data_IF_548271447693
#
_entry.id   IF_548271447693
#
_cell.length_a   1.000
_cell.length_b   1.000
_cell.length_c   1.000
_cell.angle_alpha   90.00
_cell.angle_beta   90.00
_cell.angle_gamma   90.00
#
_symmetry.space_group_name_H-M   'P 1'
#
loop_
_entity.id
_entity.type
_entity.pdbx_description
1 polymer ?
#
# COMPACT_ATOMS: atom_id res chain seq x y z
N UNK A 1 -4.64 -2.61 13.70
CA UNK A 1 -5.64 -2.03 13.54
C UNK A 1 -5.38 -0.47 13.04
N UNK A 2 -5.62 0.11 11.99
CA UNK A 2 -5.31 -0.21 10.49
C UNK A 2 -5.27 0.75 9.51
N UNK A 3 -4.51 0.61 8.84
CA UNK A 3 -4.34 1.89 7.55
C UNK A 3 -5.57 1.49 6.83
N UNK A 4 -6.37 2.59 6.94
CA UNK A 4 -7.28 3.05 5.90
C UNK A 4 -7.66 4.21 5.12
N UNK A 5 -7.07 4.25 3.98
CA UNK A 5 -7.51 4.74 3.18
C UNK A 5 -8.96 4.82 1.81
N UNK A 6 -10.07 5.63 2.28
CA UNK A 6 -10.84 5.51 2.05
C UNK A 6 -11.00 6.30 0.59
N UNK A 7 -11.40 5.82 -0.87
CA UNK A 7 -11.17 6.87 -1.74
C UNK A 7 -9.97 7.27 -2.17
N UNK A 8 -9.07 6.91 -2.01
CA UNK A 8 -7.75 7.21 -2.30
C UNK A 8 -7.66 7.11 -4.01
N UNK A 9 -6.86 7.87 -4.70
CA UNK A 9 -7.04 8.19 -5.95
C UNK A 9 -5.75 6.95 -6.72
N UNK A 10 -5.84 6.40 -7.60
CA UNK A 10 -4.67 6.04 -8.55
C UNK A 10 -4.49 7.05 -9.12
N UNK A 11 -3.01 7.28 -8.55
CA UNK A 11 -2.33 8.83 -9.10
C UNK A 11 -1.98 8.36 -10.66
N UNK A 12 -0.90 7.09 -10.85
CA UNK A 12 -0.38 6.87 -11.39
C UNK A 12 0.29 5.92 -12.09
N UNK A 13 -0.05 4.54 -13.19
CA UNK A 13 0.56 3.50 -13.65
C UNK A 13 1.84 3.32 -14.32
N UNK A 14 2.61 3.10 -13.85
CA UNK A 14 4.57 3.62 -14.73
C UNK A 14 4.98 1.95 -14.65
N UNK A 15 5.65 2.30 -15.55
CA UNK A 15 6.59 1.11 -16.00
C UNK A 15 7.79 0.95 -14.90
N UNK A 16 8.49 -0.05 -14.84
CA UNK A 16 9.72 -0.42 -13.98
C UNK A 16 10.80 -0.71 -14.80
N UNK A 17 12.19 -0.28 -14.19
CA UNK A 17 13.11 -0.83 -15.08
C UNK A 17 13.06 -2.24 -15.43
N UNK A 18 12.45 -3.23 -14.59
CA UNK A 18 12.03 -4.84 -14.72
C UNK A 18 10.86 -5.20 -15.89
N UNK A 19 11.43 -5.76 -16.72
CA UNK A 19 10.36 -6.30 -17.59
C UNK A 19 8.97 -6.39 -16.93
N UNK A 20 7.71 -6.96 -17.64
CA UNK A 20 6.91 -7.27 -16.99
C UNK A 20 6.22 -6.36 -15.14
N UNK A 21 7.33 -5.73 -14.46
CA UNK A 21 7.00 -5.04 -13.75
C UNK A 21 6.28 -3.61 -13.98
N UNK A 22 5.14 -3.07 -13.21
CA UNK A 22 5.14 -2.12 -13.22
C UNK A 22 4.48 -1.36 -11.60
N UNK A 23 4.58 0.16 -11.17
CA UNK A 23 4.69 0.61 -10.22
C UNK A 23 3.38 1.26 -10.17
N UNK A 24 2.37 1.33 -8.92
CA UNK A 24 1.00 1.73 -9.20
C UNK A 24 1.52 3.13 -8.17
N UNK A 25 0.89 4.09 -8.20
CA UNK A 25 1.04 4.98 -7.02
C UNK A 25 -0.49 5.58 -6.42
N UNK A 26 -1.37 5.18 -5.01
CA UNK A 26 -2.07 5.48 -4.59
C UNK A 26 -2.07 6.40 -3.57
N UNK A 27 -2.69 7.72 -4.37
CA UNK A 27 -3.20 8.94 -2.97
C UNK A 27 -3.91 9.15 -2.75
N UNK A 28 -4.00 9.37 -1.27
CA UNK A 28 -4.75 10.38 -0.55
C UNK A 28 -4.82 11.72 0.08
N UNK A 29 -4.99 12.43 -1.12
CA UNK A 29 -4.23 14.10 -0.40
C UNK A 29 -4.99 14.48 0.75
N UNK A 30 -6.57 14.17 0.98
CA UNK A 30 -6.92 15.21 2.15
C UNK A 30 -5.55 14.52 3.60
N UNK A 31 -5.41 13.13 3.43
CA UNK A 31 -4.73 13.33 4.50
C UNK A 31 -3.48 12.69 4.92
N UNK A 32 -2.66 13.14 3.26
CA UNK A 32 -1.17 13.40 2.86
C UNK A 32 -0.27 11.95 2.72
N UNK A 33 -1.82 11.08 2.66
CA UNK A 33 -1.20 9.52 2.16
C UNK A 33 -0.42 9.19 1.25
N UNK A 34 0.08 8.20 0.65
CA UNK A 34 1.00 8.21 -0.38
C UNK A 34 1.29 6.58 -0.09
N UNK A 35 0.69 5.72 -1.29
CA UNK A 35 1.25 4.54 -1.00
C UNK A 35 1.69 4.12 -2.74
N UNK A 36 2.87 3.50 -2.63
CA UNK A 36 3.70 3.07 -4.17
C UNK A 36 3.60 1.47 -3.91
N UNK A 37 3.03 0.77 -5.31
CA UNK A 37 3.51 -0.63 -4.74
C UNK A 37 3.73 -1.18 -6.07
N UNK A 38 5.25 -1.81 -6.17
CA UNK A 38 5.43 -2.73 -7.45
C UNK A 38 4.87 -4.21 -7.07
N UNK A 39 3.97 -4.32 -9.01
CA UNK A 39 2.91 -5.64 -9.19
C UNK A 39 3.55 -6.03 -10.56
N UNK A 40 3.46 -7.52 -10.94
CA UNK A 40 3.20 -7.60 -12.10
C UNK A 40 1.89 -7.02 -12.83
N UNK A 41 2.41 -7.49 -14.16
CA UNK A 41 1.73 -6.24 -15.06
C UNK A 41 0.31 -6.44 -15.22
N UNK A 42 -0.16 -8.08 -15.18
CA UNK A 42 -1.19 -8.67 -15.03
C UNK A 42 -1.88 -8.29 -13.86
N UNK A 43 -1.65 -7.40 -12.25
CA UNK A 43 -2.25 -7.40 -11.65
C UNK A 43 -2.41 -6.02 -11.67
N UNK A 44 -1.16 -5.40 -12.14
CA UNK A 44 -1.65 -3.95 -12.35
C UNK A 44 -2.75 -3.57 -13.36
N UNK A 45 -3.12 -4.39 -14.38
CA UNK A 45 -4.33 -4.30 -15.14
C UNK A 45 -5.35 -4.20 -14.49
N UNK A 46 -5.58 -4.81 -13.65
CA UNK A 46 -7.04 -4.90 -12.73
C UNK A 46 -7.21 -3.31 -12.44
N UNK A 47 -6.35 -2.16 -12.53
CA UNK A 47 -6.01 -0.87 -12.24
C UNK A 47 -6.06 0.20 -13.12
N UNK A 48 -6.95 0.73 -12.81
CA UNK A 48 -7.27 2.55 -14.60
C UNK A 48 -6.59 3.68 -13.50
N UNK A 49 -5.82 4.48 -14.00
CA UNK A 49 -5.56 5.78 -13.16
C UNK A 49 -6.80 6.62 -13.18
N UNK A 50 -6.26 7.05 -12.54
CA UNK A 50 -7.93 7.99 -11.76
C UNK A 50 -9.05 7.79 -11.45
N UNK A 51 -9.22 6.15 -10.71
CA UNK A 51 -10.11 5.77 -9.96
C UNK A 51 -9.94 5.34 -8.74
N UNK A 52 -10.88 5.33 -8.14
CA UNK A 52 -11.15 5.59 -6.38
C UNK A 52 -10.90 4.37 -6.18
N UNK A 53 -9.78 4.13 -5.49
CA UNK A 53 -9.61 2.59 -4.62
C UNK A 53 -9.54 2.54 -3.35
N UNK A 54 -9.94 1.43 -2.20
CA UNK A 54 -10.13 1.29 -0.70
C UNK A 54 -8.38 0.78 -0.69
N UNK A 55 -8.16 1.53 0.05
CA UNK A 55 -6.65 0.80 0.61
C UNK A 55 -6.89 -0.04 2.12
N UNK A 56 -6.58 -0.97 1.88
CA UNK A 56 -6.79 -1.32 3.44
C UNK A 56 -4.95 -2.08 4.12
N UNK A 57 -4.01 -1.32 5.13
CA UNK A 57 -3.22 -2.11 5.65
C UNK A 57 -3.04 -2.54 7.46
N UNK A 58 -3.02 -3.87 7.74
CA UNK A 58 -3.26 -4.08 8.89
C UNK A 58 -2.61 -5.24 9.55
N UNK A 59 -1.89 -5.52 10.44
CA UNK A 59 -0.98 -6.36 11.55
C UNK A 59 -1.50 -7.69 11.15
N UNK A 60 -2.92 -7.56 11.30
CA UNK A 60 -3.28 -9.27 11.06
C UNK A 60 -4.25 -9.28 9.81
N UNK A 61 -4.63 -10.85 9.45
CA UNK A 61 -5.31 -10.95 8.16
C UNK A 61 -6.42 -10.36 7.84
N UNK A 62 -6.78 -9.86 6.72
CA UNK A 62 -7.76 -8.86 6.31
C UNK A 62 -9.02 -9.85 5.85
N UNK A 63 -10.22 -9.56 6.69
CA UNK A 63 -10.91 -10.17 6.48
C UNK A 63 -11.81 -10.16 5.03
N UNK A 64 -12.38 -10.68 4.40
CA UNK A 64 -12.59 -10.65 2.83
C UNK A 64 -11.58 -10.46 1.83
N UNK A 65 -10.39 -10.41 2.03
CA UNK A 65 -9.48 -10.28 1.32
C UNK A 65 -9.51 -10.65 -0.03
N UNK A 66 -9.90 -11.93 -0.07
CA UNK A 66 -10.01 -12.83 -1.28
C UNK A 66 -11.29 -11.89 -2.00
N UNK A 67 -11.86 -11.13 -1.76
CA UNK A 67 -12.70 -10.18 -2.74
C UNK A 67 -12.64 -8.99 -2.95
N UNK A 68 -10.95 -8.66 -2.63
CA UNK A 68 -10.05 -7.65 -3.08
C UNK A 68 -9.54 -7.83 -4.45
N UNK A 69 -9.36 -6.59 -5.31
CA UNK A 69 -9.03 -6.83 -6.42
C UNK A 69 -7.04 -7.09 -6.40
N UNK A 70 -6.40 -6.72 -4.87
CA UNK A 70 -5.45 -7.03 -4.60
C UNK A 70 -5.23 -7.73 -3.15
N UNK A 71 -4.65 -8.35 -2.58
CA UNK A 71 -4.87 -9.00 -1.10
C UNK A 71 -3.24 -9.72 -1.39
N UNK A 72 -2.25 -9.44 -0.43
CA UNK A 72 -1.06 -9.82 -0.18
C UNK A 72 -0.74 -9.83 1.33
N UNK A 73 0.21 -10.43 2.01
CA UNK A 73 1.32 -10.89 2.94
C UNK A 73 2.31 -9.90 2.77
N UNK A 74 3.23 -9.58 3.70
CA UNK A 74 4.06 -8.48 3.31
C UNK A 74 5.18 -8.32 4.72
N UNK A 75 6.21 -8.00 4.13
CA UNK A 75 7.07 -7.55 5.28
C UNK A 75 7.50 -6.43 5.61
N UNK A 76 7.48 -5.37 6.47
CA UNK A 76 8.56 -4.52 6.91
C UNK A 76 9.88 -4.60 6.44
N UNK A 77 10.68 -4.13 6.34
CA UNK A 77 11.92 -3.59 6.16
C UNK A 77 12.33 -2.58 7.40
N UNK A 78 11.70 -1.60 6.75
CA UNK A 78 12.12 -0.07 7.45
C UNK A 78 10.89 0.57 7.53
N UNK A 79 11.45 0.86 8.92
CA UNK A 79 10.11 2.36 9.30
C UNK A 79 10.88 3.74 9.79
N UNK A 80 10.67 4.83 8.97
CA UNK A 80 11.18 5.89 9.93
C UNK A 80 10.32 6.73 10.32
N UNK A 81 10.17 6.94 11.47
CA UNK A 81 8.81 7.26 12.17
C UNK A 81 9.43 9.07 12.84
N UNK A 82 10.67 9.43 12.33
CA UNK A 82 10.65 11.08 12.49
C UNK A 82 9.84 11.57 12.01
N UNK A 83 9.81 13.31 11.32
CA UNK A 83 9.03 14.04 10.66
C UNK A 83 8.12 13.53 9.17
N UNK A 84 8.65 12.42 8.81
CA UNK A 84 7.48 11.93 7.81
C UNK A 84 7.60 10.57 8.38
N UNK A 85 5.95 9.90 8.54
CA UNK A 85 6.29 8.44 8.55
C UNK A 85 6.26 7.71 7.31
N UNK A 86 7.36 7.16 7.16
CA UNK A 86 7.79 6.20 6.27
C UNK A 86 7.98 5.18 6.29
N UNK A 87 7.25 3.67 5.53
CA UNK A 87 7.40 2.37 5.83
C UNK A 87 7.39 1.65 4.62
N UNK A 88 8.69 1.13 4.30
CA UNK A 88 9.27 0.39 3.20
C UNK A 88 9.34 -1.06 3.79
N UNK A 89 8.37 -1.99 3.00
CA UNK A 89 8.13 -3.50 2.95
C UNK A 89 8.95 -3.80 1.80
N UNK A 90 7.82 -5.24 1.54
CA UNK A 90 7.77 -6.15 0.49
C UNK A 90 6.89 -7.08 0.53
N UNK A 91 6.11 -6.87 -0.41
CA UNK A 91 5.17 -8.01 -0.50
C UNK A 91 5.94 -9.05 -2.03
N UNK A 92 5.98 -10.53 -1.85
CA UNK A 92 6.43 -11.62 -2.61
C UNK A 92 8.18 -10.98 -2.99
N UNK A 93 8.84 -10.06 -2.24
CA UNK A 93 9.76 -9.85 -3.07
C UNK A 93 9.18 -8.39 -3.53
N UNK A 94 8.71 -7.87 -4.08
CA UNK A 94 8.02 -6.85 -4.67
C UNK A 94 8.38 -5.61 -3.80
N UNK A 95 8.50 -4.03 -4.19
CA UNK A 95 8.35 -3.29 -3.00
C UNK A 95 7.30 -2.39 -2.76
N UNK A 96 7.40 -1.90 -1.84
CA UNK A 96 6.07 -1.45 -0.97
C UNK A 96 6.74 -0.02 -0.13
N UNK A 97 6.00 1.04 -0.92
CA UNK A 97 6.21 2.25 -0.07
C UNK A 97 5.18 3.20 0.57
N UNK A 98 5.20 3.30 1.78
CA UNK A 98 3.63 3.90 2.34
C UNK A 98 4.35 4.94 3.07
N UNK A 99 3.60 6.43 2.59
CA UNK A 99 4.21 7.13 3.20
C UNK A 99 2.69 7.85 3.72
N UNK A 100 2.87 8.28 5.26
CA UNK A 100 1.49 8.76 5.96
C UNK A 100 2.38 10.17 6.80
N UNK A 101 1.66 11.88 6.06
CA UNK A 101 1.48 12.87 6.57
C UNK A 101 1.32 13.17 8.19
N UNK A 102 0.65 12.61 8.63
CA UNK A 102 0.00 12.54 9.99
C UNK A 102 -0.51 11.28 10.61
N UNK A 103 0.25 10.36 10.76
CA UNK A 103 0.00 9.35 11.24
C UNK A 103 -0.63 9.01 12.42
N UNK A 104 -2.12 8.74 12.82
CA UNK A 104 -2.21 8.29 13.98
C UNK A 104 -1.44 7.09 15.12
N UNK A 105 -1.18 6.98 16.46
CA UNK A 105 -0.88 6.04 16.97
C UNK A 105 -1.28 4.46 16.75
N UNK A 106 -1.56 4.44 16.21
CA UNK A 106 -2.42 3.07 15.63
C UNK A 106 -2.17 2.56 14.15
N UNK A 107 -2.25 3.98 13.69
CA UNK A 107 -1.30 3.75 11.86
C UNK A 107 0.02 3.08 11.87
N UNK A 108 0.76 3.55 12.77
CA UNK A 108 2.48 3.69 13.59
C UNK A 108 2.30 2.31 14.26
N UNK A 109 1.92 1.55 15.25
CA UNK A 109 1.37 0.57 15.50
C UNK A 109 1.55 -0.98 14.58
N UNK A 110 0.54 -0.66 13.52
CA UNK A 110 0.36 -1.59 12.67
C UNK A 110 1.82 -1.76 12.07
N UNK A 111 2.95 -1.14 11.89
CA UNK A 111 4.29 -1.22 11.78
C UNK A 111 5.29 -1.74 12.65
N UNK A 112 5.15 -2.27 13.64
CA UNK A 112 5.39 -2.57 14.88
C UNK A 112 5.70 -4.31 14.67
N UNK A 113 4.88 -5.17 13.80
CA UNK A 113 4.96 -6.38 13.61
C UNK A 113 6.03 -6.39 12.40
N UNK A 114 6.87 -7.61 12.03
CA UNK A 114 7.44 -7.85 10.95
C UNK A 114 6.84 -7.88 9.67
N UNK A 115 5.33 -8.54 10.17
CA UNK A 115 4.30 -8.73 8.85
C UNK A 115 2.93 -7.53 8.81
N UNK A 116 2.85 -7.35 7.39
CA UNK A 116 1.79 -6.61 7.76
C UNK A 116 0.76 -7.65 6.54
N UNK A 117 -0.73 -7.22 6.22
CA UNK A 117 -1.58 -7.49 5.37
C UNK A 117 -2.24 -6.12 4.29
N UNK A 118 -1.95 -6.53 3.34
CA UNK A 118 -2.78 -5.20 2.63
C UNK A 118 -4.09 -5.94 1.60
N UNK A 119 -5.37 -5.18 1.40
CA UNK A 119 -5.88 -4.78 0.65
C UNK A 119 -6.46 -4.04 -0.45
N UNK A 120 -6.36 -4.10 -1.45
CA UNK A 120 -6.75 -3.07 -1.98
C UNK A 120 -8.54 -3.55 -2.73
N UNK A 121 -9.25 -2.75 -2.61
CA UNK A 121 -10.99 -3.10 -3.07
C UNK A 121 -10.91 -1.79 -4.25
#
# INVERSE_FOLDING_TARGET
MVVRLKGALVEEISETETARLRSIRIGLKPEGAVLTLELPEALCDTFKTREDVNVIIDDKPIARGESARFYGEGRVFKVNREDNFEVIGTIGGLRLDLHLAKPTPSQKKTFDSERFFIAIL
#
